data_IF_938044921717
#
_entry.id   IF_938044921717
#
_cell.length_a   1.000
_cell.length_b   1.000
_cell.length_c   1.000
_cell.angle_alpha   90.00
_cell.angle_beta   90.00
_cell.angle_gamma   90.00
#
_symmetry.space_group_name_H-M   'P 1'
#
loop_
_entity.id
_entity.type
_entity.pdbx_description
1 polymer ?
#
# COMPACT_ATOMS: atom_id res chain seq x y z
N UNK A 1 -3.59 16.52 0.70
CA UNK A 1 -3.86 14.69 0.92
C UNK A 1 -4.73 14.26 0.75
N UNK A 2 -4.69 12.68 -0.21
CA UNK A 2 -5.77 12.14 -0.81
C UNK A 2 -5.84 10.54 -0.20
N UNK A 3 -7.02 10.21 0.40
CA UNK A 3 -6.71 8.67 0.79
C UNK A 3 -7.23 7.50 -0.97
N UNK A 4 -6.66 6.89 -1.21
CA UNK A 4 -7.15 5.50 -2.12
C UNK A 4 -6.92 4.16 -1.35
N UNK A 5 -7.87 3.25 -1.71
CA UNK A 5 -7.87 2.05 -1.26
C UNK A 5 -7.55 1.25 -2.41
N UNK A 6 -7.28 0.35 -2.07
CA UNK A 6 -6.73 -0.66 -3.41
C UNK A 6 -6.62 -1.84 -3.03
N UNK A 7 -7.39 -2.93 -3.56
CA UNK A 7 -7.17 -4.44 -3.66
C UNK A 7 -5.45 -5.01 -3.62
N UNK A 8 -4.93 -5.62 -2.81
CA UNK A 8 -3.60 -6.40 -2.46
C UNK A 8 -4.04 -7.52 -2.78
N UNK A 9 -3.45 -8.44 -4.31
CA UNK A 9 -3.50 -9.25 -4.79
C UNK A 9 -2.40 -10.65 -3.80
N UNK A 10 -3.09 -11.92 -3.54
CA UNK A 10 -1.96 -12.15 -2.98
C UNK A 10 -1.49 -11.99 -1.51
N UNK A 11 -2.54 -11.38 -0.93
CA UNK A 11 -1.99 -10.65 0.80
C UNK A 11 -3.14 -11.92 1.82
N UNK A 12 -2.82 -12.81 2.14
CA UNK A 12 -3.47 -14.16 2.34
C UNK A 12 -2.84 -13.99 4.18
N UNK A 13 -1.68 -13.58 4.70
CA UNK A 13 -0.79 -13.53 5.32
C UNK A 13 -0.64 -11.71 6.47
N UNK A 14 -1.11 -12.02 7.37
CA UNK A 14 -0.64 -10.71 8.36
C UNK A 14 0.65 -10.31 8.40
N UNK A 15 1.56 -11.11 8.08
CA UNK A 15 2.70 -10.64 8.19
C UNK A 15 3.33 -10.01 6.56
N UNK A 16 2.66 -10.31 5.84
CA UNK A 16 2.16 -9.67 4.06
C UNK A 16 1.44 -8.49 4.40
N UNK A 17 0.81 -8.12 5.20
CA UNK A 17 -0.02 -6.49 5.33
C UNK A 17 1.27 -5.74 6.21
N UNK A 18 2.03 -6.27 7.22
CA UNK A 18 2.38 -5.43 7.85
C UNK A 18 4.10 -4.87 7.28
N UNK A 19 4.21 -5.53 6.25
CA UNK A 19 5.55 -5.47 5.47
C UNK A 19 5.05 -4.34 4.28
N UNK A 20 4.29 -4.79 3.86
CA UNK A 20 3.75 -3.59 3.13
C UNK A 20 3.11 -1.87 3.22
N UNK A 21 2.89 -2.16 4.77
CA UNK A 21 2.49 -1.30 5.83
C UNK A 21 3.73 -0.53 5.69
N UNK A 22 4.76 -0.67 6.40
CA UNK A 22 6.36 -0.47 6.76
C UNK A 22 7.20 0.13 5.47
N UNK A 23 6.84 -0.60 4.72
CA UNK A 23 7.75 0.28 3.21
C UNK A 23 6.82 1.15 2.62
N UNK A 24 5.30 1.36 3.06
CA UNK A 24 4.60 3.01 2.41
C UNK A 24 4.94 3.88 3.42
N UNK A 25 5.15 3.40 5.00
CA UNK A 25 4.95 4.76 6.28
C UNK A 25 6.89 4.84 5.77
N UNK A 26 7.69 4.41 5.82
CA UNK A 26 9.22 4.78 5.19
C UNK A 26 9.59 5.25 4.28
N UNK A 27 8.69 5.50 3.31
CA UNK A 27 8.50 6.72 1.92
C UNK A 27 7.74 7.53 2.32
N UNK A 28 7.54 7.99 3.67
CA UNK A 28 6.52 8.94 4.45
C UNK A 28 5.12 8.77 3.29
N UNK A 29 4.07 7.65 3.27
CA UNK A 29 2.87 7.45 2.95
C UNK A 29 2.13 6.44 4.14
N UNK A 30 1.52 7.16 4.47
CA UNK A 30 0.10 6.60 5.62
C UNK A 30 -0.06 5.23 5.14
N UNK A 31 0.24 3.97 4.96
CA UNK A 31 -0.42 3.13 4.64
C UNK A 31 -1.32 1.87 5.80
N UNK A 32 -2.45 1.42 5.11
CA UNK A 32 -3.15 0.68 6.73
C UNK A 32 -3.89 -0.48 5.85
N UNK A 33 -3.52 -1.37 5.96
CA UNK A 33 -3.86 -3.10 5.35
C UNK A 33 -4.82 -3.78 6.22
N UNK A 34 -6.23 -4.10 5.37
CA UNK A 34 -6.91 -4.99 6.09
C UNK A 34 -7.00 -6.45 5.26
N UNK A 35 -6.30 -7.20 5.88
CA UNK A 35 -5.98 -8.44 5.56
C UNK A 35 -7.30 -9.42 5.76
N UNK A 36 -8.23 -9.24 6.57
CA UNK A 36 -9.79 -9.76 6.71
C UNK A 36 -10.42 -8.99 5.13
N UNK A 37 -10.27 -8.21 4.66
CA UNK A 37 -10.82 -7.99 3.33
C UNK A 37 -10.34 -7.28 2.28
N UNK A 38 -8.42 -7.84 2.41
CA UNK A 38 -7.62 -7.74 1.07
C UNK A 38 -7.40 -6.43 0.41
N UNK A 39 -7.42 -5.48 1.33
CA UNK A 39 -7.58 -3.81 0.76
C UNK A 39 -6.36 -3.20 1.68
N UNK A 40 -6.31 -2.73 0.93
CA UNK A 40 -4.94 -1.81 1.40
C UNK A 40 -5.35 -0.08 1.43
N UNK A 41 -5.30 0.43 2.15
CA UNK A 41 -5.46 1.89 2.47
C UNK A 41 -4.16 2.62 2.49
N UNK A 42 -4.05 3.91 1.56
CA UNK A 42 -2.99 4.63 1.59
C UNK A 42 -3.69 5.85 1.80
N UNK A 43 -2.81 7.10 2.56
CA UNK A 43 -2.73 8.41 2.78
C UNK A 43 -1.92 9.02 2.23
N UNK A 44 -1.50 10.10 1.34
CA UNK A 44 0.11 10.66 0.76
C UNK A 44 -0.82 11.73 0.43
N UNK A 45 0.41 13.02 0.10
CA UNK A 45 0.47 14.11 -0.58
C UNK A 45 0.56 13.91 -2.23
N UNK A 46 -0.90 14.33 -2.87
CA UNK A 46 -0.17 14.21 -4.31
C UNK A 46 0.92 15.31 -5.18
N UNK A 47 1.48 16.29 -3.95
CA UNK A 47 2.42 17.49 -4.09
C UNK A 47 3.79 16.43 -4.08
N UNK A 48 3.97 15.45 -3.12
CA UNK A 48 4.98 14.66 -2.98
C UNK A 48 5.05 13.06 -3.38
N UNK A 49 4.21 12.42 -3.58
CA UNK A 49 3.83 11.59 -3.57
C UNK A 49 2.69 10.78 -4.93
N UNK A 50 3.40 10.15 -5.61
CA UNK A 50 1.90 9.66 -6.71
C UNK A 50 1.86 8.58 -6.87
N UNK A 51 0.44 8.09 -7.25
CA UNK A 51 -0.12 6.80 -7.25
C UNK A 51 1.42 5.58 -7.94
N UNK A 52 1.66 5.80 -8.91
CA UNK A 52 2.54 5.31 -9.77
C UNK A 52 3.84 5.29 -8.57
N UNK A 53 4.53 6.00 -8.07
CA UNK A 53 5.41 5.37 -7.07
C UNK A 53 4.99 4.66 -6.01
N UNK A 54 3.89 4.53 -5.25
CA UNK A 54 3.32 3.73 -4.18
C UNK A 54 3.62 2.30 -5.45
N UNK A 55 2.77 2.30 -6.35
CA UNK A 55 2.36 0.79 -7.10
C UNK A 55 3.86 0.60 -7.11
N UNK A 56 5.32 1.20 -6.65
CA UNK A 56 6.14 0.83 -7.78
C UNK A 56 7.29 0.25 -5.78
N UNK A 57 6.66 0.95 -5.85
CA UNK A 57 7.14 0.92 -3.28
C UNK A 57 6.80 -0.78 -3.35
N UNK A 58 5.38 -0.83 -3.43
CA UNK A 58 4.57 -2.22 -3.30
C UNK A 58 5.00 -3.27 -4.22
N UNK A 59 5.28 -3.26 -5.50
CA UNK A 59 5.80 -3.83 -6.67
C UNK A 59 7.44 -4.16 -6.40
N UNK A 60 8.09 -3.54 -5.66
CA UNK A 60 9.30 -3.73 -5.39
C UNK A 60 9.45 -4.79 -3.97
N UNK A 61 8.31 -4.53 -3.21
CA UNK A 61 8.29 -5.86 -1.97
C UNK A 61 7.71 -7.12 -2.60
N UNK A 62 7.50 -7.09 -3.57
CA UNK A 62 6.99 -8.08 -4.33
C UNK A 62 5.35 -8.64 -4.50
N UNK A 63 4.59 -7.70 -4.35
CA UNK A 63 2.93 -7.45 -4.24
C UNK A 63 2.78 -6.73 -5.20
N UNK A 64 1.43 -7.14 -5.77
CA UNK A 64 0.50 -6.58 -6.63
C UNK A 64 -0.54 -5.62 -5.74
N UNK A 65 -0.85 -4.45 -6.17
CA UNK A 65 -2.03 -3.83 -6.07
C UNK A 65 -2.83 -3.89 -7.47
N UNK A 66 -4.24 -3.85 -7.31
CA UNK A 66 -5.14 -4.05 -7.99
C UNK A 66 -6.61 -2.79 -7.80
N UNK A 67 -6.79 -2.51 -8.69
CA UNK A 67 -8.03 -1.27 -8.36
C UNK A 67 -9.32 -1.75 -8.68
#
# INVERSE_FOLDING_TARGET
MIRKTYKVVGMDCTSCAMLIESELEDAGVRASCSYAKETLEVEFDEQKMSEEKLFAVVKSSGYDLSV
#
